data_IF_705652316480
#
_entry.id   IF_705652316480
#
_cell.length_a   1.000
_cell.length_b   1.000
_cell.length_c   1.000
_cell.angle_alpha   90.00
_cell.angle_beta   90.00
_cell.angle_gamma   90.00
#
_symmetry.space_group_name_H-M   'P 1'
#
loop_
_entity.id
_entity.type
_entity.pdbx_description
1 polymer ?
#
# COMPACT_ATOMS: atom_id res chain seq x y z
N UNK A 1 -3.16 -33.32 -64.10
CA UNK A 1 -3.53 -34.03 -63.26
C UNK A 1 -2.87 -35.93 -61.73
N UNK A 2 -1.89 -35.27 -61.54
CA UNK A 2 -1.16 -35.84 -60.62
C UNK A 2 -0.41 -35.63 -59.44
N UNK A 3 -0.65 -36.91 -58.36
CA UNK A 3 -0.90 -36.61 -57.13
C UNK A 3 0.43 -36.87 -56.47
N UNK A 4 1.34 -36.82 -55.47
CA UNK A 4 2.47 -37.44 -54.81
C UNK A 4 2.26 -37.89 -53.35
N UNK A 5 2.56 -38.67 -53.28
CA UNK A 5 2.75 -39.55 -52.14
C UNK A 5 3.85 -40.08 -51.31
N UNK A 6 4.63 -39.47 -49.82
CA UNK A 6 5.24 -40.69 -49.54
C UNK A 6 4.89 -41.58 -48.44
N UNK A 7 5.54 -42.37 -48.55
CA UNK A 7 4.92 -43.75 -47.56
C UNK A 7 6.51 -44.62 -46.81
N UNK A 8 5.96 -44.96 -45.58
CA UNK A 8 6.46 -45.44 -44.58
C UNK A 8 7.30 -46.67 -45.02
N UNK A 9 7.18 -47.46 -46.60
CA UNK A 9 8.02 -47.95 -47.23
C UNK A 9 9.24 -47.77 -47.83
N UNK A 10 9.17 -46.14 -47.63
CA UNK A 10 10.35 -45.75 -47.87
C UNK A 10 10.32 -44.74 -49.27
N UNK A 11 9.31 -44.99 -49.90
CA UNK A 11 9.20 -44.61 -51.29
C UNK A 11 8.56 -43.20 -51.11
N UNK A 12 8.70 -42.52 -52.72
CA UNK A 12 7.63 -41.44 -53.05
C UNK A 12 7.09 -41.79 -54.38
N UNK A 13 5.77 -42.16 -54.50
CA UNK A 13 4.86 -42.15 -55.69
C UNK A 13 4.12 -41.00 -56.25
N UNK A 14 4.38 -41.40 -57.48
CA UNK A 14 3.20 -40.50 -58.57
C UNK A 14 2.09 -41.13 -58.99
N UNK A 15 0.91 -40.46 -59.08
CA UNK A 15 0.08 -41.48 -59.45
C UNK A 15 -0.85 -40.68 -60.46
N UNK A 16 -1.83 -40.90 -61.36
CA UNK A 16 -2.64 -40.31 -62.07
C UNK A 16 -3.60 -40.20 -61.41
N UNK A 17 -4.64 -38.92 -61.61
CA UNK A 17 -5.99 -38.67 -60.41
C UNK A 17 -7.05 -39.73 -61.30
N UNK A 18 -7.02 -39.55 -62.81
CA UNK A 18 -8.10 -40.18 -63.38
C UNK A 18 -8.42 -41.41 -63.43
N UNK A 19 -7.24 -42.30 -63.42
CA UNK A 19 -7.55 -43.59 -63.29
C UNK A 19 -6.50 -44.17 -62.25
N UNK A 20 -6.19 -43.56 -61.43
CA UNK A 20 -5.44 -43.79 -60.01
C UNK A 20 -4.05 -44.78 -60.57
N UNK A 21 -3.61 -44.52 -61.44
CA UNK A 21 -2.59 -45.81 -62.10
C UNK A 21 -0.97 -45.06 -61.32
N UNK A 22 -0.27 -45.61 -60.82
CA UNK A 22 0.90 -45.10 -60.66
C UNK A 22 1.70 -44.81 -62.05
N UNK A 23 2.60 -43.72 -61.77
CA UNK A 23 2.94 -43.14 -63.19
C UNK A 23 4.58 -43.19 -62.87
N UNK A 24 4.80 -42.98 -61.46
CA UNK A 24 6.37 -43.11 -61.21
C UNK A 24 6.36 -43.66 -59.69
N UNK A 25 7.81 -44.46 -58.84
CA UNK A 25 8.23 -44.55 -58.10
C UNK A 25 9.78 -44.56 -57.76
N UNK A 26 10.14 -43.80 -56.83
CA UNK A 26 11.45 -43.60 -55.90
C UNK A 26 11.91 -43.81 -54.85
N UNK A 27 12.51 -44.27 -54.50
CA UNK A 27 13.50 -44.69 -53.96
C UNK A 27 14.67 -43.82 -53.34
N UNK A 28 14.78 -44.01 -52.34
CA UNK A 28 16.18 -42.93 -52.23
C UNK A 28 16.18 -42.40 -50.34
N UNK A 29 15.09 -42.70 -49.60
CA UNK A 29 15.27 -42.29 -48.00
C UNK A 29 15.44 -43.36 -47.41
N UNK A 30 16.39 -43.71 -46.63
CA UNK A 30 16.54 -45.17 -45.72
C UNK A 30 15.91 -45.10 -44.73
N UNK A 31 14.83 -44.07 -44.31
CA UNK A 31 13.35 -44.47 -44.01
C UNK A 31 12.04 -43.53 -44.43
N UNK A 32 11.38 -44.09 -43.44
CA UNK A 32 9.50 -43.98 -44.14
C UNK A 32 10.24 -42.47 -44.56
N UNK A 33 8.83 -41.88 -45.32
CA UNK A 33 8.52 -40.50 -46.00
C UNK A 33 7.64 -40.06 -45.46
N UNK A 34 7.82 -39.06 -44.59
CA UNK A 34 6.52 -37.86 -43.47
C UNK A 34 5.95 -36.96 -44.51
N UNK A 35 6.63 -36.56 -45.19
CA UNK A 35 6.00 -35.64 -46.07
C UNK A 35 6.70 -35.20 -47.18
N UNK A 36 5.65 -34.75 -48.46
CA UNK A 36 6.24 -34.58 -49.43
C UNK A 36 5.74 -33.45 -50.76
N UNK A 37 6.28 -32.53 -51.48
CA UNK A 37 5.34 -31.43 -52.04
C UNK A 37 6.31 -31.45 -53.39
N UNK A 38 5.39 -30.78 -54.03
CA UNK A 38 6.12 -30.06 -55.70
C UNK A 38 6.49 -29.06 -55.19
N UNK A 39 7.55 -28.57 -55.74
CA UNK A 39 7.96 -26.92 -56.09
C UNK A 39 7.21 -26.14 -57.15
N UNK A 40 7.00 -25.31 -57.12
CA UNK A 40 6.56 -24.49 -58.56
C UNK A 40 7.52 -24.66 -60.09
N UNK A 41 8.55 -25.34 -59.58
CA UNK A 41 9.51 -25.65 -60.48
C UNK A 41 9.69 -26.95 -61.10
N UNK A 42 9.01 -27.56 -60.79
CA UNK A 42 8.70 -28.70 -60.87
C UNK A 42 9.40 -29.94 -60.33
N UNK A 43 10.03 -29.62 -59.92
CA UNK A 43 11.08 -30.16 -58.70
C UNK A 43 10.18 -30.91 -57.36
N UNK A 44 10.84 -31.89 -56.79
CA UNK A 44 10.04 -32.53 -55.69
C UNK A 44 10.83 -32.14 -54.29
N UNK A 45 10.07 -31.95 -53.24
CA UNK A 45 10.81 -31.67 -52.35
C UNK A 45 10.15 -33.02 -50.78
N UNK A 46 11.21 -33.91 -50.22
CA UNK A 46 10.72 -34.97 -49.18
C UNK A 46 11.24 -34.25 -47.91
N UNK A 47 10.70 -35.25 -46.88
CA UNK A 47 10.96 -35.15 -45.38
C UNK A 47 11.03 -36.27 -44.53
N UNK A 48 11.98 -37.22 -44.40
CA UNK A 48 11.80 -38.80 -44.14
C UNK A 48 11.83 -38.84 -42.28
N UNK A 49 12.02 -39.86 -42.04
CA UNK A 49 12.39 -40.04 -40.62
C UNK A 49 14.04 -40.55 -40.22
N UNK A 50 14.72 -40.31 -41.93
CA UNK A 50 16.07 -40.59 -41.46
C UNK A 50 16.32 -39.19 -41.06
N UNK A 51 15.35 -38.49 -40.90
CA UNK A 51 15.92 -36.81 -40.65
C UNK A 51 16.71 -36.01 -41.41
N UNK A 52 16.38 -36.85 -42.67
CA UNK A 52 16.88 -35.73 -43.87
C UNK A 52 16.12 -34.75 -44.45
N UNK A 53 15.61 -33.75 -44.92
CA UNK A 53 14.82 -33.47 -46.04
C UNK A 53 15.74 -34.08 -47.55
N UNK A 54 15.25 -34.02 -49.06
CA UNK A 54 15.30 -34.15 -50.27
C UNK A 54 15.18 -33.26 -50.85
N UNK A 55 15.79 -32.59 -52.05
CA UNK A 55 15.16 -32.39 -53.25
C UNK A 55 15.74 -33.40 -54.26
N UNK A 56 14.86 -33.31 -55.46
CA UNK A 56 14.59 -34.40 -56.11
C UNK A 56 14.10 -33.52 -57.78
N UNK A 57 14.84 -34.24 -58.95
CA UNK A 57 14.35 -33.68 -60.19
C UNK A 57 13.24 -34.26 -60.58
N UNK A 58 12.38 -33.98 -62.06
CA UNK A 58 11.61 -34.20 -61.98
C UNK A 58 11.51 -35.74 -62.61
N UNK A 59 12.35 -36.19 -62.74
CA UNK A 59 13.11 -37.77 -63.07
C UNK A 59 12.79 -38.55 -61.79
N UNK A 60 12.98 -37.86 -60.66
CA UNK A 60 13.04 -38.12 -59.41
C UNK A 60 14.47 -38.83 -58.93
N UNK A 61 15.73 -38.75 -59.75
CA UNK A 61 17.10 -38.84 -59.18
C UNK A 61 17.09 -37.49 -57.31
N UNK A 62 17.48 -38.02 -56.80
CA UNK A 62 17.72 -37.31 -55.25
C UNK A 62 19.05 -36.02 -56.03
N UNK A 63 18.61 -34.99 -56.35
CA UNK A 63 19.71 -33.62 -56.69
C UNK A 63 20.41 -33.48 -55.48
N UNK A 64 19.59 -33.86 -54.21
CA UNK A 64 20.33 -33.07 -52.84
C UNK A 64 19.34 -33.71 -51.99
N UNK A 65 20.39 -33.79 -50.74
CA UNK A 65 20.12 -34.48 -49.75
C UNK A 65 20.53 -33.28 -48.72
N UNK A 66 20.00 -32.57 -47.95
CA UNK A 66 20.14 -31.92 -46.23
C UNK A 66 19.94 -32.22 -45.38
N UNK A 67 21.34 -32.92 -44.49
CA UNK A 67 21.17 -33.93 -43.63
C UNK A 67 21.11 -32.88 -42.42
N UNK A 68 21.48 -33.65 -41.33
CA UNK A 68 21.47 -33.47 -40.08
C UNK A 68 20.51 -32.19 -39.45
N UNK A 69 18.80 -32.84 -39.28
CA UNK A 69 18.08 -32.15 -38.84
C UNK A 69 18.01 -33.16 -37.24
N UNK A 70 17.90 -32.12 -36.36
CA UNK A 70 18.27 -32.91 -34.85
C UNK A 70 17.24 -34.03 -34.36
N UNK A 71 16.07 -33.91 -35.57
CA UNK A 71 14.95 -35.47 -34.99
C UNK A 71 14.01 -35.49 -36.39
N UNK A 72 13.18 -36.56 -36.15
CA UNK A 72 12.59 -36.58 -37.60
C UNK A 72 11.99 -35.84 -38.55
N UNK A 73 12.31 -35.72 -39.79
CA UNK A 73 12.01 -34.73 -40.88
C UNK A 73 10.28 -34.39 -41.09
N UNK A 74 9.62 -33.54 -40.60
CA UNK A 74 8.31 -34.02 -40.66
C UNK A 74 7.58 -33.34 -42.17
N UNK A 75 8.22 -32.29 -41.89
CA UNK A 75 7.64 -31.25 -43.77
C UNK A 75 9.05 -30.84 -44.43
N UNK A 76 8.66 -30.29 -45.59
CA UNK A 76 9.68 -29.75 -46.26
C UNK A 76 9.04 -29.28 -47.66
N UNK A 77 9.02 -27.78 -47.86
CA UNK A 77 8.73 -27.25 -49.01
C UNK A 77 9.73 -26.07 -49.91
N UNK A 78 9.61 -25.55 -50.64
CA UNK A 78 10.31 -24.95 -51.67
C UNK A 78 9.47 -23.80 -51.60
N UNK A 79 10.64 -23.02 -51.42
CA UNK A 79 10.34 -21.06 -51.60
C UNK A 79 9.99 -21.43 -53.13
N UNK A 80 8.55 -20.19 -53.38
CA UNK A 80 8.12 -19.85 -54.44
C UNK A 80 8.92 -20.00 -55.92
N UNK A 81 10.19 -18.74 -55.56
CA UNK A 81 11.64 -18.21 -56.39
C UNK A 81 12.34 -19.57 -56.45
N UNK A 82 11.43 -20.73 -56.17
CA UNK A 82 12.97 -22.00 -56.08
C UNK A 82 14.28 -22.27 -55.05
N UNK A 83 14.54 -20.92 -54.53
CA UNK A 83 15.65 -20.69 -53.97
C UNK A 83 16.03 -21.11 -52.71
N UNK A 84 15.52 -22.01 -52.11
CA UNK A 84 15.17 -21.98 -50.85
C UNK A 84 14.46 -23.53 -50.42
N UNK A 85 14.80 -24.52 -49.86
CA UNK A 85 13.99 -25.70 -49.42
C UNK A 85 14.04 -25.73 -47.46
N UNK A 86 12.92 -25.14 -47.16
CA UNK A 86 12.49 -25.31 -45.68
C UNK A 86 12.21 -26.60 -45.15
N UNK A 87 12.77 -27.08 -44.21
CA UNK A 87 12.49 -27.96 -43.18
C UNK A 87 12.12 -28.17 -41.50
N UNK A 88 11.16 -28.71 -41.52
CA UNK A 88 10.81 -28.55 -39.84
C UNK A 88 11.13 -29.82 -39.64
N UNK A 89 11.10 -30.10 -38.15
CA UNK A 89 11.63 -31.44 -37.32
C UNK A 89 10.37 -31.57 -36.23
N UNK A 90 10.66 -32.71 -35.87
CA UNK A 90 9.57 -33.19 -34.46
C UNK A 90 9.65 -32.24 -33.33
N UNK A 91 11.08 -31.51 -32.86
CA UNK A 91 11.67 -31.16 -31.73
C UNK A 91 10.94 -29.02 -31.94
N UNK A 92 10.67 -29.23 -33.16
CA UNK A 92 10.13 -27.77 -33.84
C UNK A 92 10.92 -26.99 -34.20
N UNK A 93 12.19 -27.62 -34.39
CA UNK A 93 13.11 -26.31 -35.06
C UNK A 93 12.61 -26.30 -36.77
N UNK A 94 12.83 -25.42 -37.39
CA UNK A 94 12.84 -24.54 -39.14
C UNK A 94 14.23 -24.53 -39.06
N UNK A 95 14.13 -25.58 -40.36
CA UNK A 95 15.94 -25.13 -40.93
C UNK A 95 15.40 -24.74 -42.64
N UNK A 96 16.36 -23.83 -43.07
CA UNK A 96 16.22 -23.43 -44.26
C UNK A 96 17.78 -23.56 -45.12
N UNK A 97 17.73 -24.38 -46.06
CA UNK A 97 18.78 -24.76 -47.25
C UNK A 97 18.86 -23.56 -48.44
N UNK A 98 19.86 -22.97 -48.61
CA UNK A 98 20.24 -22.85 -50.50
C UNK A 98 19.92 -24.09 -51.32
N UNK A 99 18.69 -24.21 -52.19
CA UNK A 99 18.13 -24.88 -53.18
C UNK A 99 19.33 -25.42 -53.89
N UNK A 100 20.69 -24.72 -54.69
CA UNK A 100 21.40 -24.59 -55.67
C UNK A 100 23.11 -25.03 -54.92
N UNK A 101 22.63 -25.16 -54.18
CA UNK A 101 24.24 -25.21 -53.38
C UNK A 101 24.24 -26.37 -51.81
N UNK A 102 22.94 -26.37 -51.38
CA UNK A 102 22.83 -27.09 -50.24
C UNK A 102 23.10 -26.26 -48.46
N UNK A 103 23.90 -25.16 -49.05
CA UNK A 103 24.35 -24.33 -47.99
C UNK A 103 23.17 -23.91 -46.89
N UNK A 104 23.27 -24.36 -45.17
CA UNK A 104 22.54 -24.00 -44.70
C UNK A 104 22.58 -22.49 -43.73
N UNK A 105 21.70 -22.17 -44.59
CA UNK A 105 20.84 -20.47 -44.42
C UNK A 105 20.78 -20.19 -42.61
N UNK A 106 20.54 -21.20 -42.31
CA UNK A 106 20.94 -21.38 -40.00
C UNK A 106 19.36 -22.01 -39.69
N UNK A 107 19.68 -21.56 -38.14
CA UNK A 107 18.25 -22.47 -38.12
C UNK A 107 17.36 -21.08 -37.25
N UNK A 108 15.99 -21.51 -37.38
CA UNK A 108 14.64 -20.95 -37.16
C UNK A 108 14.53 -21.13 -35.91
N UNK A 109 14.03 -20.94 -34.52
CA UNK A 109 14.30 -21.52 -33.73
C UNK A 109 12.45 -20.86 -33.38
N UNK A 110 11.36 -21.51 -33.70
CA UNK A 110 9.98 -21.38 -33.13
C UNK A 110 9.63 -21.78 -31.99
N UNK A 111 10.39 -22.62 -31.26
CA UNK A 111 9.53 -23.07 -29.91
C UNK A 111 11.24 -23.50 -29.00
N UNK A 112 10.63 -23.42 -27.59
CA UNK A 112 11.35 -23.22 -26.72
C UNK A 112 11.99 -24.44 -25.83
N UNK A 113 12.80 -25.35 -26.44
CA UNK A 113 13.55 -26.45 -26.03
C UNK A 113 12.18 -27.95 -26.38
N UNK A 114 13.38 -28.69 -25.53
CA UNK A 114 12.86 -30.03 -25.63
C UNK A 114 11.45 -30.30 -24.54
N UNK A 115 10.63 -31.35 -24.52
CA UNK A 115 9.45 -31.12 -23.58
C UNK A 115 9.81 -31.42 -22.02
N UNK A 116 11.23 -31.83 -21.55
CA UNK A 116 11.69 -31.61 -20.33
C UNK A 116 12.28 -30.03 -20.13
N UNK A 117 12.45 -29.42 -20.75
CA UNK A 117 13.08 -27.85 -20.76
C UNK A 117 11.36 -27.43 -20.87
N UNK A 118 10.58 -27.47 -21.52
CA UNK A 118 9.34 -27.36 -21.20
C UNK A 118 8.55 -27.41 -19.73
N UNK A 119 8.80 -28.32 -19.66
CA UNK A 119 8.23 -28.84 -18.39
C UNK A 119 8.80 -28.27 -16.74
N UNK A 120 10.14 -27.46 -17.01
CA UNK A 120 11.25 -27.04 -16.30
C UNK A 120 10.42 -25.44 -16.27
N UNK A 121 10.70 -25.00 -17.42
CA UNK A 121 9.99 -23.47 -17.49
C UNK A 121 8.61 -23.52 -17.15
N UNK A 122 7.58 -24.25 -16.84
CA UNK A 122 5.88 -24.16 -16.64
C UNK A 122 5.83 -24.13 -15.33
N UNK A 123 7.04 -25.54 -14.65
CA UNK A 123 6.85 -25.99 -12.62
C UNK A 123 7.18 -24.39 -12.32
N UNK A 124 8.57 -23.35 -12.80
CA UNK A 124 8.77 -22.45 -12.16
C UNK A 124 7.86 -21.11 -12.53
N UNK A 125 7.07 -20.87 -13.60
CA UNK A 125 6.10 -20.12 -14.20
C UNK A 125 4.87 -20.33 -12.95
N UNK A 126 4.45 -21.80 -12.79
CA UNK A 126 3.31 -21.70 -11.82
C UNK A 126 3.87 -21.54 -10.21
N UNK A 127 4.75 -22.03 -10.16
CA UNK A 127 5.28 -21.50 -8.66
C UNK A 127 5.56 -20.00 -8.29
N UNK A 128 5.81 -19.32 -9.56
CA UNK A 128 6.04 -17.84 -9.15
C UNK A 128 4.36 -17.36 -9.80
N UNK A 129 3.39 -18.14 -10.48
CA UNK A 129 2.16 -17.44 -9.77
C UNK A 129 1.33 -17.81 -9.20
N UNK A 130 1.56 -19.12 -8.29
CA UNK A 130 1.40 -19.47 -7.09
C UNK A 130 1.57 -18.27 -5.85
N UNK A 131 2.97 -18.08 -5.79
CA UNK A 131 3.36 -16.96 -4.66
C UNK A 131 2.76 -15.81 -5.04
N UNK A 132 2.83 -15.59 -6.08
CA UNK A 132 2.20 -13.83 -6.85
C UNK A 132 0.63 -14.06 -6.46
N UNK A 133 -0.03 -15.08 -6.34
CA UNK A 133 -1.75 -15.18 -5.93
C UNK A 133 -1.83 -14.71 -4.49
N UNK A 134 -0.91 -16.13 -3.84
CA UNK A 134 -1.04 -16.24 -2.57
C UNK A 134 -0.43 -14.69 -1.75
N UNK A 135 0.44 -13.89 -2.29
CA UNK A 135 0.71 -12.29 -1.82
C UNK A 135 -0.49 -11.72 -2.36
N UNK A 136 -1.35 -11.20 -3.42
CA UNK A 136 -2.50 -10.68 -3.53
C UNK A 136 -3.25 -11.06 -2.45
N UNK A 137 -3.63 -12.85 -2.27
CA UNK A 137 -4.55 -12.76 -1.02
C UNK A 137 -4.72 -11.83 0.40
N UNK A 138 -3.17 -12.27 0.77
CA UNK A 138 -2.80 -11.44 1.59
C UNK A 138 -3.14 -9.96 1.56
N UNK A 139 -2.43 -9.34 1.00
CA UNK A 139 -2.71 -7.46 0.15
C UNK A 139 -4.17 -7.18 0.44
N UNK A 140 -4.96 -7.82 0.45
CA UNK A 140 -6.62 -7.94 -0.11
C UNK A 140 -6.92 -7.89 1.67
N UNK A 141 -6.36 -8.86 2.43
CA UNK A 141 -6.84 -8.99 4.25
C UNK A 141 -6.08 -7.70 4.84
N UNK A 142 -5.09 -7.43 4.20
CA UNK A 142 -4.75 -6.44 4.56
C UNK A 142 -5.65 -5.16 4.90
N UNK A 143 -6.00 -5.16 3.69
CA UNK A 143 -6.53 -3.71 3.22
C UNK A 143 -8.04 -3.83 3.98
N UNK A 144 -8.79 -4.94 3.80
CA UNK A 144 -9.55 -5.49 4.80
C UNK A 144 -9.58 -5.18 6.20
N UNK A 145 -8.42 -5.28 6.66
CA UNK A 145 -8.24 -4.97 8.28
C UNK A 145 -8.11 -3.86 8.55
N UNK A 146 -7.42 -2.90 7.85
CA UNK A 146 -7.38 -1.35 7.58
C UNK A 146 -8.51 -0.71 7.39
N UNK A 147 -9.71 -1.12 6.58
CA UNK A 147 -11.40 -0.90 6.06
C UNK A 147 -11.93 -0.65 7.57
N UNK A 148 -11.64 -2.22 8.06
CA UNK A 148 -12.31 -2.04 9.81
C UNK A 148 -12.07 -0.92 10.31
N UNK A 149 -10.34 -0.84 10.76
CA UNK A 149 -9.71 -0.04 11.51
C UNK A 149 -9.85 1.41 11.07
N UNK A 150 -10.42 1.84 10.02
CA UNK A 150 -11.43 3.07 9.38
C UNK A 150 -12.71 3.38 9.69
N UNK A 151 -12.70 2.46 9.99
CA UNK A 151 -14.59 2.83 10.53
C UNK A 151 -14.18 2.70 11.74
N UNK A 152 -13.80 2.07 12.49
CA UNK A 152 -13.55 2.51 14.02
C UNK A 152 -13.35 3.59 14.23
N UNK A 153 -12.03 4.42 13.71
CA UNK A 153 -11.70 5.84 13.34
C UNK A 153 -13.30 6.37 13.64
N UNK A 154 -13.34 6.63 12.24
CA UNK A 154 -14.49 7.38 11.77
C UNK A 154 -15.69 7.51 13.22
N UNK A 155 -16.11 5.97 13.66
CA UNK A 155 -17.17 5.93 14.77
C UNK A 155 -16.42 7.17 16.39
N UNK A 156 -15.25 6.63 16.69
CA UNK A 156 -14.56 7.42 17.84
C UNK A 156 -14.68 9.10 16.90
N UNK A 157 -14.18 9.70 15.85
CA UNK A 157 -14.53 10.87 15.85
C UNK A 157 -15.90 11.56 15.69
N UNK A 158 -16.72 10.63 15.66
CA UNK A 158 -18.01 10.87 15.69
C UNK A 158 -18.39 10.72 17.27
N UNK A 159 -18.10 10.08 17.74
CA UNK A 159 -18.31 10.15 19.48
C UNK A 159 -17.28 11.35 20.14
N UNK A 160 -16.71 12.09 19.60
CA UNK A 160 -15.62 12.99 19.75
C UNK A 160 -16.71 13.87 19.50
N UNK A 161 -17.11 14.59 18.42
CA UNK A 161 -18.04 15.34 17.55
C UNK A 161 -19.50 15.63 19.09
N UNK A 162 -19.58 14.63 18.78
CA UNK A 162 -20.77 14.72 20.30
C UNK A 162 -21.02 15.31 21.58
N UNK A 163 -19.39 14.68 22.14
CA UNK A 163 -18.80 14.96 23.48
C UNK A 163 -18.46 16.14 23.92
N UNK A 164 -17.27 16.18 23.30
CA UNK A 164 -15.89 17.28 23.12
C UNK A 164 -17.15 19.04 23.38
N UNK A 165 -18.18 19.00 22.38
CA UNK A 165 -18.67 20.87 22.66
C UNK A 165 -18.94 20.79 24.37
N UNK A 166 -19.82 19.62 24.97
CA UNK A 166 -20.14 19.63 26.30
C UNK A 166 -19.06 19.97 27.00
N UNK A 167 -17.81 19.34 26.91
CA UNK A 167 -16.49 19.34 27.23
C UNK A 167 -16.05 21.03 27.46
N UNK A 168 -16.12 21.95 26.69
CA UNK A 168 -15.83 22.79 26.50
C UNK A 168 -16.83 23.90 27.22
N UNK A 169 -18.50 23.61 27.20
CA UNK A 169 -18.69 24.53 27.87
C UNK A 169 -18.59 24.02 29.08
N UNK A 170 -18.95 23.30 29.90
CA UNK A 170 -18.13 22.97 30.97
C UNK A 170 -16.71 23.55 31.44
N UNK A 171 -15.49 23.43 30.56
CA UNK A 171 -14.66 23.93 30.68
C UNK A 171 -14.51 25.45 30.89
N UNK A 172 -15.53 26.24 30.30
CA UNK A 172 -15.94 27.43 30.08
C UNK A 172 -16.58 28.22 31.70
N UNK A 173 -17.51 27.14 32.19
CA UNK A 173 -18.14 27.25 33.75
C UNK A 173 -17.15 27.08 34.10
N UNK A 174 -16.04 26.61 34.63
CA UNK A 174 -14.90 26.48 35.95
C UNK A 174 -13.91 27.85 35.51
N UNK A 175 -13.77 28.07 34.10
CA UNK A 175 -13.27 29.03 33.70
C UNK A 175 -13.88 30.57 34.25
N UNK A 176 -14.90 30.79 34.17
CA UNK A 176 -16.25 32.01 34.36
C UNK A 176 -16.03 31.91 35.85
N UNK A 177 -15.99 30.74 37.11
CA UNK A 177 -16.19 30.54 38.00
C UNK A 177 -14.46 30.67 38.67
N UNK A 178 -13.70 30.79 38.21
CA UNK A 178 -12.11 31.14 38.52
C UNK A 178 -11.76 32.35 38.61
N UNK A 179 -12.32 33.12 37.30
CA UNK A 179 -12.30 34.21 37.15
C UNK A 179 -12.79 35.51 38.75
N UNK A 180 -13.90 34.93 38.40
CA UNK A 180 -14.80 35.09 39.66
C UNK A 180 -14.37 35.52 41.54
N UNK A 181 -13.69 34.40 41.26
CA UNK A 181 -13.32 33.92 42.61
C UNK A 181 -12.02 34.56 42.64
N UNK A 182 -11.42 34.87 41.46
CA UNK A 182 -10.10 35.97 41.77
C UNK A 182 -10.36 37.30 41.78
N UNK A 183 -11.16 37.35 41.25
CA UNK A 183 -11.84 39.25 41.14
C UNK A 183 -12.40 39.47 42.53
N UNK A 184 -13.19 37.92 43.37
CA UNK A 184 -13.58 38.26 44.94
C UNK A 184 -12.48 39.01 45.70
N UNK A 185 -11.24 38.17 45.28
CA UNK A 185 -10.41 38.20 46.18
C UNK A 185 -10.01 39.76 45.71
N UNK A 186 -9.43 39.98 44.70
CA UNK A 186 -8.90 41.07 44.55
C UNK A 186 -9.66 42.04 44.74
N UNK A 187 -10.70 42.17 45.13
CA UNK A 187 -11.59 43.36 45.21
C UNK A 187 -11.26 43.01 47.10
N UNK A 188 -11.61 42.03 48.01
CA UNK A 188 -11.64 41.84 48.95
C UNK A 188 -10.22 42.26 49.61
N UNK A 189 -9.25 42.73 48.99
CA UNK A 189 -7.84 42.72 49.61
C UNK A 189 -7.96 44.47 48.67
N UNK A 190 -8.90 45.08 47.96
CA UNK A 190 -8.25 46.27 47.83
C UNK A 190 -9.34 47.23 49.14
N UNK A 191 -10.50 46.50 49.05
CA UNK A 191 -11.53 47.03 50.37
C UNK A 191 -10.44 46.74 51.84
N UNK A 192 -10.02 45.95 51.95
CA UNK A 192 -8.61 45.92 53.52
C UNK A 192 -7.88 46.85 53.13
N UNK A 193 -7.19 46.90 52.20
CA UNK A 193 -6.09 48.22 52.16
C UNK A 193 -6.51 49.55 52.20
N UNK A 194 -7.96 49.82 51.08
CA UNK A 194 -8.18 50.85 51.85
C UNK A 194 -8.72 51.36 53.08
N UNK A 195 -9.24 50.35 54.28
CA UNK A 195 -9.45 50.47 55.59
C UNK A 195 -8.45 50.76 56.09
N UNK A 196 -6.99 49.66 56.34
CA UNK A 196 -6.37 49.98 56.59
C UNK A 196 -5.17 51.76 56.77
N UNK A 197 -5.85 52.20 55.27
CA UNK A 197 -4.83 53.59 54.59
C UNK A 197 -5.83 54.50 55.41
N UNK A 198 -7.48 54.57 55.85
CA UNK A 198 -8.61 55.11 56.76
C UNK A 198 -7.77 54.93 58.11
N UNK A 199 -7.58 53.99 58.76
CA UNK A 199 -7.11 54.06 59.95
C UNK A 199 -5.98 54.69 60.31
N UNK A 200 -4.46 54.62 58.89
CA UNK A 200 -3.69 55.11 59.58
C UNK A 200 -3.96 56.28 59.44
N UNK A 201 -4.25 56.51 58.57
CA UNK A 201 -5.01 58.37 58.83
C UNK A 201 -5.65 58.94 59.90
N UNK A 202 -6.66 58.20 60.64
CA UNK A 202 -7.21 58.36 61.70
C UNK A 202 -6.04 58.70 62.75
N UNK A 203 -5.45 57.44 62.98
CA UNK A 203 -4.09 57.37 64.11
C UNK A 203 -3.53 58.43 63.74
N UNK A 204 -2.83 58.85 62.25
CA UNK A 204 -1.59 59.73 62.27
C UNK A 204 -2.46 61.27 63.18
N UNK A 205 -3.87 61.56 63.23
CA UNK A 205 -4.57 62.96 63.50
C UNK A 205 -4.69 62.33 64.75
N UNK A 206 -5.01 61.49 65.61
CA UNK A 206 -5.17 61.32 67.09
C UNK A 206 -3.95 61.22 67.77
N UNK A 207 -2.56 60.72 66.93
CA UNK A 207 -1.60 60.62 67.76
C UNK A 207 -1.28 62.19 67.66
N UNK A 208 -1.19 63.18 66.64
CA UNK A 208 -1.16 64.37 66.65
C UNK A 208 -1.58 65.24 67.67
N UNK A 209 -3.31 65.14 67.63
CA UNK A 209 -4.11 65.30 68.45
C UNK A 209 -3.55 64.98 70.07
N UNK A 210 -3.22 63.80 70.44
CA UNK A 210 -2.42 63.87 71.46
C UNK A 210 -1.17 64.67 72.02
N UNK A 211 -0.75 64.88 70.90
CA UNK A 211 0.78 65.60 71.69
C UNK A 211 0.56 67.07 71.65
N UNK A 212 -0.10 67.61 70.55
CA UNK A 212 -1.25 68.93 70.92
C UNK A 212 -1.44 68.78 72.42
N UNK A 213 -2.13 68.01 73.03
CA UNK A 213 -3.58 67.94 74.51
C UNK A 213 -2.14 67.62 75.59
N UNK A 214 -1.12 67.07 75.33
CA UNK A 214 -0.15 67.03 76.35
C UNK A 214 1.05 68.32 76.00
N UNK A 215 0.84 69.31 75.75
CA UNK A 215 1.46 70.31 74.98
C UNK A 215 0.86 71.21 76.43
N UNK A 216 -0.29 71.12 75.56
CA UNK A 216 -1.48 72.33 76.18
C UNK A 216 -1.51 71.75 78.15
N UNK A 217 -1.76 70.74 78.60
CA UNK A 217 -1.52 70.21 80.13
C UNK A 217 -0.06 70.87 80.37
N UNK A 218 1.24 70.74 79.97
CA UNK A 218 2.20 71.27 80.47
C UNK A 218 2.29 73.00 80.48
N UNK A 219 1.13 73.81 79.88
CA UNK A 219 1.26 75.23 79.95
C UNK A 219 0.22 75.66 80.79
N UNK A 220 -0.92 74.53 81.49
CA UNK A 220 -1.64 74.84 82.58
C UNK A 220 -1.84 73.53 83.15
N UNK A 221 -0.92 73.35 84.81
CA UNK A 221 -1.16 72.95 85.21
C UNK A 221 -2.17 73.04 86.15
N UNK A 222 -2.67 73.72 86.85
CA UNK A 222 -3.97 73.62 87.33
C UNK A 222 -4.96 72.97 86.73
N UNK A 223 -5.24 72.70 85.79
CA UNK A 223 -6.75 72.06 84.98
C UNK A 223 -6.56 70.44 84.69
N UNK A 224 -7.30 69.89 85.79
CA UNK A 224 -6.83 68.39 85.42
C UNK A 224 -8.07 67.66 84.11
N UNK A 225 -8.60 68.18 83.57
CA UNK A 225 -9.51 68.05 82.00
C UNK A 225 -8.25 67.78 81.09
N UNK A 226 -7.36 68.46 81.10
CA UNK A 226 -6.46 68.25 79.86
C UNK A 226 -5.59 67.34 79.65
N UNK A 227 -4.99 66.66 81.01
CA UNK A 227 -4.11 65.13 81.31
C UNK A 227 -4.85 64.00 81.31
N UNK A 228 -6.20 64.10 81.68
CA UNK A 228 -7.41 63.01 81.15
C UNK A 228 -8.13 63.17 79.82
N UNK A 229 -7.57 63.75 78.99
CA UNK A 229 -8.32 64.25 77.53
C UNK A 229 -7.19 63.18 77.08
N UNK A 230 -5.77 63.72 77.24
CA UNK A 230 -4.40 63.59 76.86
C UNK A 230 -4.85 61.51 77.15
N UNK A 231 -4.77 60.93 78.10
CA UNK A 231 -4.96 59.90 78.20
C UNK A 231 -6.08 59.30 77.36
N UNK A 232 -7.22 60.06 77.56
CA UNK A 232 -8.24 58.99 76.74
C UNK A 232 -8.10 58.98 75.12
N UNK A 233 -7.19 60.26 74.72
CA UNK A 233 -6.40 60.12 73.34
C UNK A 233 -5.76 58.76 73.24
N UNK A 234 -4.76 58.66 73.94
CA UNK A 234 -3.38 57.92 73.75
C UNK A 234 -4.27 55.76 74.26
N UNK A 235 -5.52 55.88 74.74
CA UNK A 235 -6.06 55.00 74.79
C UNK A 235 -6.85 54.85 73.58
N UNK A 236 -7.72 55.79 72.65
CA UNK A 236 -8.02 55.28 71.43
C UNK A 236 -7.07 54.81 70.56
N UNK A 237 -5.89 55.35 70.42
CA UNK A 237 -4.78 55.17 69.82
C UNK A 237 -4.20 53.94 69.85
N UNK A 238 -3.94 53.47 70.84
CA UNK A 238 -3.89 52.35 71.54
C UNK A 238 -5.18 51.16 71.03
N UNK A 239 -6.13 51.21 71.19
CA UNK A 239 -7.11 50.21 70.66
C UNK A 239 -7.26 50.55 68.60
N UNK A 240 -7.20 51.55 68.18
CA UNK A 240 -6.83 51.45 66.98
C UNK A 240 -5.64 50.42 66.14
N UNK A 241 -4.37 50.75 66.74
CA UNK A 241 -3.47 50.05 66.73
C UNK A 241 -3.35 48.51 67.34
N UNK A 242 -4.58 48.11 68.10
CA UNK A 242 -5.01 46.55 68.47
C UNK A 242 -5.64 46.54 66.70
N UNK A 243 -6.61 46.67 66.49
CA UNK A 243 -7.28 46.44 65.06
C UNK A 243 -6.43 46.56 63.56
N UNK A 244 -5.29 47.27 63.88
CA UNK A 244 -4.64 47.20 62.32
C UNK A 244 -3.89 46.33 62.13
N UNK A 245 -3.57 45.30 63.38
CA UNK A 245 -2.67 44.07 63.60
C UNK A 245 -3.27 42.41 62.90
N UNK A 246 -4.64 42.84 63.16
CA UNK A 246 -5.11 41.85 62.39
C UNK A 246 -5.55 41.92 61.10
N UNK A 247 -5.83 43.12 60.48
CA UNK A 247 -5.62 43.27 58.82
C UNK A 247 -4.62 44.00 58.69
N UNK A 248 -3.57 43.51 58.42
CA UNK A 248 -2.26 43.52 58.28
C UNK A 248 -2.35 41.82 57.78
N UNK A 249 -2.37 41.21 59.29
CA UNK A 249 -2.29 39.29 58.84
C UNK A 249 -3.32 39.36 57.84
N UNK A 250 -4.52 39.34 57.60
CA UNK A 250 -5.39 39.25 56.39
C UNK A 250 -5.11 39.58 54.86
N UNK A 251 -4.32 40.72 55.15
CA UNK A 251 -3.78 41.19 53.59
C UNK A 251 -2.35 40.65 53.28
N UNK A 252 -2.11 39.92 54.07
CA UNK A 252 -0.70 38.65 53.97
C UNK A 252 -1.21 37.44 53.91
N UNK A 253 -2.41 37.03 54.43
CA UNK A 253 -2.93 36.02 54.13
C UNK A 253 -3.72 35.82 52.42
N UNK A 254 -4.34 37.39 51.96
CA UNK A 254 -4.91 36.78 50.93
C UNK A 254 -4.22 36.72 49.48
N UNK A 255 -2.81 37.58 49.80
CA UNK A 255 -1.55 37.06 48.21
C UNK A 255 -1.60 36.23 47.99
N UNK A 256 -1.13 35.35 48.57
CA UNK A 256 -0.71 33.61 48.08
C UNK A 256 -1.97 32.76 47.49
N UNK A 257 -3.37 33.53 48.00
CA UNK A 257 -4.91 33.14 47.44
C UNK A 257 -5.60 33.36 46.26
N UNK A 258 -4.19 34.81 45.99
CA UNK A 258 -5.26 35.74 45.00
C UNK A 258 -4.12 34.96 43.84
N UNK A 259 -3.36 34.44 44.26
CA UNK A 259 -1.82 33.78 43.25
C UNK A 259 -2.41 32.21 42.95
N UNK A 260 -2.99 32.17 43.72
CA UNK A 260 -3.23 30.41 43.66
C UNK A 260 -4.46 30.63 42.59
N UNK A 261 -5.88 31.29 43.09
CA UNK A 261 -6.49 31.56 41.70
C UNK A 261 -6.13 31.95 40.42
N UNK A 262 -5.23 33.09 40.24
CA UNK A 262 -4.72 33.26 39.29
C UNK A 262 -4.29 32.60 38.42
N UNK A 263 -3.43 31.28 38.98
CA UNK A 263 -2.81 30.21 38.48
C UNK A 263 -4.18 28.88 37.77
N UNK A 264 -4.99 29.03 38.88
CA UNK A 264 -6.51 27.95 38.81
C UNK A 264 -6.94 29.13 36.93
N UNK A 265 -7.34 30.36 36.89
CA UNK A 265 -7.84 30.57 35.93
C UNK A 265 -6.72 30.52 34.59
N UNK A 266 -5.34 30.59 34.75
CA UNK A 266 -4.60 30.74 33.96
C UNK A 266 -4.64 28.81 33.11
N UNK A 267 -4.51 28.23 33.92
CA UNK A 267 -4.82 26.48 33.52
C UNK A 267 -6.20 26.22 33.12
N UNK A 268 -6.96 27.02 33.86
CA UNK A 268 -9.09 26.71 32.88
C UNK A 268 -8.49 27.20 31.39
N UNK A 269 -8.09 28.89 31.37
CA UNK A 269 -7.70 29.31 29.82
C UNK A 269 -6.74 28.60 29.19
N UNK A 270 -6.09 27.55 29.52
CA UNK A 270 -5.71 27.22 28.38
C UNK A 270 -6.50 25.46 28.19
N UNK A 271 -7.17 25.13 29.03
CA UNK A 271 -7.74 23.81 28.77
C UNK A 271 -8.80 24.17 27.77
N UNK A 272 -9.74 25.05 27.90
CA UNK A 272 -10.57 26.11 26.99
C UNK A 272 -10.10 26.13 25.31
N UNK A 273 -9.12 27.01 25.53
CA UNK A 273 -8.18 26.84 24.11
C UNK A 273 -7.85 25.40 23.25
N UNK A 274 -7.35 24.54 24.44
CA UNK A 274 -7.09 23.26 23.97
C UNK A 274 -8.10 22.53 23.29
N UNK A 275 -9.32 22.44 24.30
CA UNK A 275 -10.53 21.87 24.04
C UNK A 275 -11.29 22.56 22.84
N UNK A 276 -11.45 23.31 22.51
CA UNK A 276 -12.25 24.86 21.71
C UNK A 276 -10.67 24.13 19.78
N UNK A 277 -9.84 24.37 20.34
CA UNK A 277 -8.71 23.82 18.81
C UNK A 277 -9.28 22.35 18.64
N UNK A 278 -9.36 21.61 19.71
CA UNK A 278 -9.31 19.96 19.32
C UNK A 278 -11.10 20.04 18.49
N UNK A 279 -11.76 20.55 19.07
CA UNK A 279 -13.21 21.06 18.26
C UNK A 279 -13.09 21.40 17.08
N UNK A 280 -12.90 22.53 16.69
CA UNK A 280 -12.34 23.29 15.87
C UNK A 280 -12.13 22.29 14.59
N UNK A 281 -10.82 21.09 14.81
CA UNK A 281 -10.05 20.28 14.53
C UNK A 281 -11.05 19.06 13.84
N UNK A 282 -12.16 18.64 14.53
CA UNK A 282 -12.89 17.64 13.96
C UNK A 282 -13.51 17.21 12.83
N UNK A 283 -13.93 18.68 12.26
CA UNK A 283 -14.47 18.28 11.03
C UNK A 283 -13.48 17.93 9.96
N UNK A 284 -12.85 18.44 9.80
CA UNK A 284 -11.65 18.19 9.00
C UNK A 284 -11.10 16.33 9.36
N UNK A 285 -11.13 16.41 10.47
CA UNK A 285 -10.33 14.89 10.66
C UNK A 285 -11.54 13.88 9.95
N UNK A 286 -13.10 14.36 10.31
CA UNK A 286 -13.91 13.40 9.99
C UNK A 286 -13.93 13.03 8.62
N UNK A 287 -13.48 14.27 7.90
CA UNK A 287 -13.59 14.32 5.83
C UNK A 287 -12.26 13.68 5.52
N UNK A 288 -10.95 13.50 6.47
CA UNK A 288 -9.99 12.88 5.73
C UNK A 288 -10.55 11.27 6.36
N UNK A 289 -11.21 11.31 7.34
CA UNK A 289 -11.24 9.53 7.66
C UNK A 289 -12.29 8.80 7.01
N UNK A 290 -12.64 9.75 6.41
CA UNK A 290 -14.38 9.30 4.71
C UNK A 290 -13.93 8.57 3.89
N UNK A 291 -12.46 10.10 3.50
CA UNK A 291 -11.77 9.75 2.26
C UNK A 291 -10.85 8.72 2.24
N UNK A 292 -10.52 8.09 3.21
CA UNK A 292 -9.46 7.41 3.64
C UNK A 292 -10.23 6.13 3.13
N UNK A 293 -11.40 6.00 4.46
CA UNK A 293 -12.19 4.70 4.18
C UNK A 293 -12.77 4.46 3.08
N UNK A 294 -13.16 5.15 2.18
CA UNK A 294 -13.81 5.62 0.81
C UNK A 294 -12.56 4.80 -0.36
N UNK A 295 -11.61 5.15 -0.03
CA UNK A 295 -9.98 5.14 -0.78
C UNK A 295 -9.66 3.30 -0.41
N UNK A 296 -9.45 2.89 0.65
CA UNK A 296 -9.63 1.51 1.07
C UNK A 296 -10.33 0.41 0.29
N UNK A 297 -11.89 1.20 0.60
CA UNK A 297 -12.64 0.39 -0.39
C UNK A 297 -12.85 -0.01 -1.28
N UNK A 298 -12.18 1.47 -2.37
CA UNK A 298 -11.74 0.97 -3.54
C UNK A 298 -10.88 -0.02 -4.38
N UNK A 299 -10.05 0.40 -3.02
CA UNK A 299 -8.75 -0.52 -3.06
C UNK A 299 -8.87 -2.13 -2.88
N UNK A 300 -9.82 -2.21 -2.00
CA UNK A 300 -10.29 -3.34 -1.99
C UNK A 300 -10.65 -4.61 -2.65
N UNK A 301 -11.83 -3.55 -3.59
CA UNK A 301 -12.79 -4.03 -4.80
C UNK A 301 -11.41 -4.10 -6.18
N UNK A 302 -10.49 -3.51 -6.26
CA UNK A 302 -9.31 -3.64 -7.17
C UNK A 302 -8.55 -5.18 -6.59
N UNK A 303 -8.10 -5.07 -5.89
CA UNK A 303 -7.54 -6.01 -4.76
C UNK A 303 -8.08 -7.43 -5.23
N UNK A 304 -9.44 -7.79 -4.70
CA UNK A 304 -10.20 -9.11 -4.70
C UNK A 304 -10.26 -9.37 -5.98
N UNK A 305 -10.78 -8.26 -7.12
CA UNK A 305 -10.82 -8.86 -8.49
C UNK A 305 -9.56 -9.04 -8.87
N UNK A 306 -8.61 -8.38 -9.05
CA UNK A 306 -6.98 -8.98 -9.33
C UNK A 306 -6.35 -10.31 -8.88
N UNK A 307 -7.18 -10.58 -7.33
CA UNK A 307 -6.83 -12.26 -6.59
C UNK A 307 -7.74 -12.69 -7.21
N UNK A 308 -8.95 -12.87 -7.84
CA UNK A 308 -10.20 -14.04 -8.42
C UNK A 308 -9.21 -14.10 -10.03
N UNK A 309 -8.76 -13.05 -10.46
CA UNK A 309 -8.07 -13.22 -11.90
C UNK A 309 -6.59 -13.88 -11.71
N UNK A 310 -5.89 -13.84 -10.65
CA UNK A 310 -4.78 -14.30 -10.19
C UNK A 310 -5.24 -15.91 -10.35
N UNK A 311 -6.25 -16.56 -9.50
CA UNK A 311 -6.68 -17.30 -8.87
C UNK A 311 -6.92 -18.28 -10.52
N UNK A 312 -8.23 -17.99 -11.74
CA UNK A 312 -8.63 -17.91 -12.70
C UNK A 312 -6.70 -18.48 -13.39
N UNK A 313 -6.21 -17.20 -13.65
CA UNK A 313 -4.93 -17.47 -14.49
C UNK A 313 -4.37 -18.93 -14.06
N UNK A 314 -3.79 -18.86 -12.71
CA UNK A 314 -3.39 -19.94 -12.04
C UNK A 314 -4.03 -21.47 -12.50
N UNK A 315 -5.08 -21.70 -11.95
CA UNK A 315 -5.94 -23.10 -12.81
C UNK A 315 -5.81 -23.34 -13.90
N UNK A 316 -5.48 -21.77 -15.26
CA UNK A 316 -5.29 -22.38 -16.67
C UNK A 316 -4.07 -23.17 -16.59
N UNK A 317 -2.57 -22.02 -15.84
CA UNK A 317 -1.64 -22.52 -15.92
C UNK A 317 -1.29 -24.32 -15.40
N UNK A 318 -2.16 -24.62 -14.34
CA UNK A 318 -1.93 -25.77 -13.53
C UNK A 318 -2.61 -26.73 -14.74
N UNK A 319 -3.94 -26.12 -15.62
CA UNK A 319 -4.06 -27.33 -16.15
C UNK A 319 -2.99 -27.45 -17.36
N UNK A 320 -2.95 -26.69 -17.83
CA UNK A 320 -1.47 -26.50 -18.81
C UNK A 320 -0.41 -27.88 -18.87
N UNK A 321 0.05 -27.49 -17.29
CA UNK A 321 1.39 -28.52 -16.85
C UNK A 321 0.86 -29.61 -16.96
N UNK A 322 -0.04 -30.07 -16.36
CA UNK A 322 -1.20 -31.48 -16.09
C UNK A 322 -0.63 -32.27 -17.60
N UNK A 323 -1.38 -31.25 -18.57
CA UNK A 323 -1.04 -31.78 -20.00
C UNK A 323 0.01 -31.95 -20.32
N UNK A 324 0.88 -31.35 -20.00
CA UNK A 324 2.64 -31.59 -20.59
C UNK A 324 3.24 -32.58 -19.81
N UNK A 325 2.77 -32.87 -18.23
CA UNK A 325 3.17 -34.26 -18.35
C UNK A 325 2.38 -35.65 -18.38
N UNK A 326 1.32 -35.40 -18.63
CA UNK A 326 0.39 -36.22 -19.40
C UNK A 326 1.10 -36.91 -21.07
N UNK A 327 1.67 -35.73 -21.61
CA UNK A 327 2.53 -36.44 -22.66
C UNK A 327 3.66 -36.42 -22.18
N UNK A 328 4.37 -36.53 -21.59
CA UNK A 328 6.11 -36.94 -21.03
C UNK A 328 5.29 -38.53 -20.69
N UNK A 329 4.21 -38.75 -19.91
CA UNK A 329 4.14 -40.28 -19.66
C UNK A 329 3.88 -41.26 -20.66
N UNK A 330 2.77 -40.69 -21.76
CA UNK A 330 3.07 -41.46 -23.24
C UNK A 330 4.27 -41.53 -24.04
N UNK A 331 4.82 -40.62 -23.92
CA UNK A 331 6.47 -40.57 -24.71
C UNK A 331 7.09 -41.70 -24.21
N UNK A 332 7.61 -41.59 -23.12
CA UNK A 332 8.24 -42.49 -22.24
C UNK A 332 7.42 -44.30 -22.32
N UNK A 333 5.96 -44.22 -22.61
CA UNK A 333 5.82 -45.46 -22.43
C UNK A 333 5.92 -46.01 -23.77
N UNK A 334 6.18 -45.42 -25.40
CA UNK A 334 6.20 -46.08 -26.11
C UNK A 334 7.22 -47.37 -26.12
N UNK A 335 6.68 -48.72 -26.48
CA UNK A 335 8.19 -49.63 -26.12
C UNK A 335 9.05 -49.15 -27.78
N UNK A 336 10.50 -48.93 -27.65
CA UNK A 336 11.31 -49.30 -28.51
C UNK A 336 10.95 -50.65 -29.33
N UNK A 337 10.41 -50.16 -30.32
CA UNK A 337 9.83 -51.58 -31.20
C UNK A 337 11.17 -51.86 -31.94
N UNK A 338 11.84 -53.25 -31.19
CA UNK A 338 12.99 -53.61 -31.87
C UNK A 338 13.20 -53.43 -33.47
N UNK A 339 13.94 -53.27 -33.98
CA UNK A 339 15.11 -53.35 -35.51
C UNK A 339 14.96 -54.72 -35.16
N UNK A 340 14.36 -55.64 -35.81
CA UNK A 340 14.05 -57.20 -36.49
C UNK A 340 15.37 -57.22 -37.26
N UNK A 341 15.88 -58.35 -36.79
CA UNK A 341 17.24 -59.33 -37.72
C UNK A 341 16.68 -59.23 -39.06
#
# INVERSE_FOLDING_TARGET
>A
NILLSGSEDTTLRQWEMENGNQVKSWAGHPGGVLGARYGMDGRIVSAGRDRTVKLWDGSGNAVRTFEAMPDLALRALLTHDGARVIGTDWTGQIRAWNSADGTSGGTITANPGTLAERLQLAAKELEAKQSATAQLAVQAKQTEDALKQATVTITEVQGLQKTLPGQVDQAKASQAKAKAAKDTLAASKAALESEAKGRDTVLAELRAMTTRLKDLAQKTPADKAMPQAANRAQALVALIEQEITPTAAKLKELEPKIALEAKSQADADALVVTLTTQVAGLPKRLTDAQANQKALGDQLKARQTAAQQAQADLLRIQGIAERLKSRQSTVSAQPAKSAGS
#
